data_IF_934578325201
#
_entry.id   IF_934578325201
#
_cell.length_a   1.000
_cell.length_b   1.000
_cell.length_c   1.000
_cell.angle_alpha   90.00
_cell.angle_beta   90.00
_cell.angle_gamma   90.00
#
_symmetry.space_group_name_H-M   'P 1'
#
loop_
_entity.id
_entity.type
_entity.pdbx_description
1 polymer ?
#
# COMPACT_ATOMS: atom_id res chain seq x y z
N UNK A 1 8.53 61.81 20.73
CA UNK A 1 8.41 61.63 19.23
C UNK A 1 9.17 60.32 19.08
N UNK A 2 8.47 59.47 18.89
CA UNK A 2 8.02 59.21 17.38
C UNK A 2 8.85 57.89 16.78
N UNK A 3 9.31 56.72 16.91
CA UNK A 3 8.25 55.61 16.78
C UNK A 3 9.14 53.91 16.81
N UNK A 4 8.80 53.17 17.55
CA UNK A 4 7.50 51.88 16.72
C UNK A 4 8.58 51.25 16.23
N UNK A 5 7.33 49.82 16.24
CA UNK A 5 7.84 48.85 15.79
C UNK A 5 9.05 47.41 15.68
N UNK A 6 8.98 45.94 16.25
CA UNK A 6 8.13 45.51 16.38
C UNK A 6 8.60 44.19 16.91
N UNK A 7 7.70 43.54 17.97
CA UNK A 7 7.58 42.10 17.96
C UNK A 7 7.59 41.33 16.94
N UNK A 8 8.63 40.33 16.89
CA UNK A 8 8.28 39.61 15.89
C UNK A 8 8.46 37.82 16.00
N UNK A 9 7.79 37.48 16.96
CA UNK A 9 7.15 35.96 17.65
C UNK A 9 7.82 35.27 16.73
N UNK A 10 8.83 34.56 17.27
CA UNK A 10 9.25 33.46 16.87
C UNK A 10 7.66 31.88 16.78
N UNK A 11 7.23 32.09 15.71
CA UNK A 11 6.81 31.39 15.32
C UNK A 11 7.46 29.87 15.34
N UNK A 12 7.31 28.84 16.26
CA UNK A 12 7.93 27.15 16.37
C UNK A 12 7.24 26.63 15.25
N UNK A 13 7.96 26.73 14.24
CA UNK A 13 7.88 25.90 13.08
C UNK A 13 8.22 25.09 13.08
N UNK A 14 6.88 23.77 13.16
CA UNK A 14 7.25 21.82 13.98
C UNK A 14 8.17 21.61 12.99
N UNK A 15 8.65 20.85 13.73
CA UNK A 15 9.62 19.89 12.92
C UNK A 15 9.56 18.99 12.26
N UNK A 16 9.59 19.41 10.67
CA UNK A 16 9.48 18.48 9.67
C UNK A 16 10.24 17.38 9.97
N UNK A 17 9.25 16.20 10.76
CA UNK A 17 9.66 14.93 10.32
C UNK A 17 10.40 14.70 8.94
N UNK A 18 11.83 14.48 8.90
CA UNK A 18 12.54 14.19 7.75
C UNK A 18 11.86 12.51 6.90
N UNK A 19 10.76 13.06 5.81
CA UNK A 19 10.25 11.77 5.02
C UNK A 19 10.71 10.42 4.36
N UNK A 20 10.36 9.58 5.59
CA UNK A 20 10.65 8.38 4.60
C UNK A 20 9.94 8.03 3.72
N UNK A 21 10.62 7.66 2.55
CA UNK A 21 9.61 7.35 1.18
C UNK A 21 9.54 5.74 1.45
N UNK A 22 7.76 5.36 1.27
CA UNK A 22 7.23 4.00 1.69
C UNK A 22 8.80 2.85 0.72
N UNK A 23 9.14 1.85 1.52
CA UNK A 23 10.06 0.87 1.05
C UNK A 23 8.93 -0.17 0.70
N UNK A 24 9.98 -1.02 -0.16
CA UNK A 24 9.40 -2.58 -0.65
C UNK A 24 9.43 -3.25 0.71
N UNK A 25 10.19 -3.36 1.77
CA UNK A 25 10.13 -3.98 3.14
C UNK A 25 9.01 -3.29 3.95
N UNK A 26 8.42 -2.35 3.77
CA UNK A 26 7.43 -1.19 4.44
C UNK A 26 6.37 -2.15 3.81
N UNK A 27 6.27 -1.91 2.37
CA UNK A 27 4.74 -2.84 2.04
C UNK A 27 4.65 -4.20 2.22
N UNK A 28 5.48 -4.94 1.83
CA UNK A 28 5.73 -6.43 2.30
C UNK A 28 5.65 -6.56 3.70
N UNK A 29 5.69 -6.04 5.21
CA UNK A 29 5.47 -6.53 6.04
C UNK A 29 4.24 -6.18 6.38
N UNK A 30 3.78 -5.03 5.37
CA UNK A 30 1.84 -4.45 5.51
C UNK A 30 1.14 -5.38 4.78
N UNK A 31 1.83 -6.11 3.63
CA UNK A 31 1.11 -6.89 3.01
C UNK A 31 0.70 -8.00 3.70
N UNK A 32 1.67 -8.83 4.22
CA UNK A 32 1.86 -10.27 5.13
C UNK A 32 1.16 -9.91 6.29
N UNK A 33 1.04 -8.63 6.93
CA UNK A 33 0.06 -8.39 8.19
C UNK A 33 -1.81 -8.58 7.34
N UNK A 34 -1.88 -8.23 6.90
CA UNK A 34 -2.93 -7.93 5.86
C UNK A 34 -3.92 -9.25 5.13
N UNK A 35 -2.52 -10.47 4.93
CA UNK A 35 -2.59 -11.57 4.73
C UNK A 35 -2.86 -12.45 5.71
N UNK A 36 -2.71 -11.98 7.55
CA UNK A 36 -3.66 -12.99 8.27
C UNK A 36 -4.95 -12.38 8.72
N UNK A 37 -5.18 -13.54 8.75
CA UNK A 37 -7.25 -13.65 9.19
C UNK A 37 -7.17 -13.19 10.21
N UNK A 38 -6.61 -13.13 11.47
CA UNK A 38 -7.09 -12.55 13.17
C UNK A 38 -6.30 -11.58 12.84
N UNK A 39 -6.00 -10.69 12.03
CA UNK A 39 -5.63 -8.67 11.68
C UNK A 39 -7.07 -8.30 11.36
N UNK A 40 -8.41 -9.12 11.15
CA UNK A 40 -9.13 -8.21 10.42
C UNK A 40 -10.12 -8.52 11.49
N UNK A 41 -11.19 -7.00 11.49
CA UNK A 41 -10.73 -6.22 10.13
C UNK A 41 -9.88 -5.31 10.47
N UNK A 42 -9.28 -4.69 9.43
CA UNK A 42 -8.13 -3.50 9.05
C UNK A 42 -8.81 -2.34 8.42
N UNK A 43 -8.09 -1.35 8.34
CA UNK A 43 -8.58 0.01 7.80
C UNK A 43 -6.54 0.29 7.59
N UNK A 44 -6.52 0.09 6.36
CA UNK A 44 -5.47 0.91 5.58
C UNK A 44 -5.40 2.63 5.31
N UNK A 45 -4.83 3.26 6.26
CA UNK A 45 -4.61 4.76 5.83
C UNK A 45 -3.05 5.30 5.87
N UNK A 46 -3.08 6.55 5.06
CA UNK A 46 -1.96 7.10 5.51
C UNK A 46 -2.34 8.44 6.04
N UNK A 47 -1.52 9.46 6.13
CA UNK A 47 -2.21 10.97 6.30
C UNK A 47 -2.91 11.19 5.82
N UNK A 48 -3.04 11.22 4.12
CA UNK A 48 -3.92 11.80 3.13
C UNK A 48 -5.44 10.41 2.55
N UNK A 49 -4.61 9.73 3.07
CA UNK A 49 -5.42 8.38 2.16
C UNK A 49 -5.09 7.56 0.74
N UNK A 50 -4.45 8.81 0.48
CA UNK A 50 -3.90 8.83 -1.22
C UNK A 50 -2.73 8.02 -1.90
N UNK A 51 -1.37 8.48 -1.15
CA UNK A 51 -0.36 8.17 -2.20
C UNK A 51 0.14 6.73 -1.34
N UNK A 52 0.45 6.70 -0.36
CA UNK A 52 0.94 5.45 0.42
C UNK A 52 0.21 4.47 0.76
N UNK A 53 -1.32 5.21 0.81
CA UNK A 53 -2.09 3.52 0.32
C UNK A 53 -2.73 3.40 -0.35
N UNK A 54 -2.66 4.17 -1.83
CA UNK A 54 -2.80 3.82 -3.12
C UNK A 54 -1.59 3.21 -3.57
N UNK A 55 -0.58 3.53 -2.81
CA UNK A 55 0.99 2.44 -3.33
C UNK A 55 0.68 1.05 -2.61
N UNK A 56 0.43 0.96 -1.20
CA UNK A 56 0.24 -0.05 -1.29
C UNK A 56 -1.29 -1.31 -1.54
N UNK A 57 -1.96 -1.16 -1.24
CA UNK A 57 -3.46 -1.03 -2.62
C UNK A 57 -2.81 -1.31 -3.51
N UNK A 58 -2.16 -0.88 -4.60
CA UNK A 58 -1.66 -0.85 -5.86
C UNK A 58 -0.78 -2.50 -5.56
N UNK A 59 0.01 -2.31 -4.96
CA UNK A 59 0.63 -4.29 -4.15
C UNK A 59 0.41 -5.09 -4.36
N UNK A 60 -0.98 -4.83 -3.02
CA UNK A 60 -1.65 -5.80 -3.03
C UNK A 60 -2.46 -6.37 -4.16
N UNK A 61 -3.25 -5.58 -4.94
CA UNK A 61 -3.73 -5.88 -6.26
C UNK A 61 -2.60 -6.56 -7.28
N UNK A 62 -0.92 -6.45 -7.06
CA UNK A 62 -0.01 -7.29 -7.62
C UNK A 62 0.00 -8.46 -7.46
N UNK A 63 0.17 -8.74 -6.17
CA UNK A 63 0.31 -9.61 -5.51
C UNK A 63 -1.21 -10.44 -5.49
N UNK A 64 -2.00 -10.06 -6.14
CA UNK A 64 -3.48 -10.53 -6.29
C UNK A 64 -3.48 -10.79 -7.96
N UNK A 65 -2.05 -10.62 -8.49
CA UNK A 65 -2.26 -10.95 -10.33
C UNK A 65 -3.35 -10.09 -10.94
N UNK A 66 -3.61 -9.07 -10.60
CA UNK A 66 -4.19 -8.06 -11.06
C UNK A 66 -3.81 -7.53 -12.26
N UNK A 67 -4.34 -7.08 -13.41
CA UNK A 67 -3.81 -6.52 -14.54
C UNK A 67 -3.63 -4.82 -14.37
N UNK A 68 -1.90 -4.65 -14.62
CA UNK A 68 -1.20 -3.79 -14.19
C UNK A 68 -2.45 -2.05 -14.61
N UNK A 69 -2.78 -2.04 -15.86
CA UNK A 69 -3.36 -1.20 -15.99
C UNK A 69 -4.84 -0.67 -15.24
N UNK A 70 -5.41 -1.97 -14.95
CA UNK A 70 -6.84 -1.85 -13.97
C UNK A 70 -6.41 -1.30 -12.63
N UNK A 71 -4.66 -1.97 -12.26
CA UNK A 71 -4.63 -1.72 -11.19
C UNK A 71 -4.21 0.02 -11.36
N UNK A 72 -3.93 0.69 -11.97
CA UNK A 72 -3.91 2.24 -12.38
C UNK A 72 -4.53 2.70 -12.55
N UNK A 73 -5.85 2.16 -13.00
CA UNK A 73 -6.85 3.18 -13.09
C UNK A 73 -7.57 3.07 -11.63
N UNK A 74 -7.64 1.83 -11.27
CA UNK A 74 -7.96 2.22 -9.36
C UNK A 74 -7.46 3.12 -9.13
N UNK A 75 -6.14 3.08 -8.75
CA UNK A 75 -5.70 4.23 -7.71
C UNK A 75 -5.64 5.48 -8.19
N UNK A 76 -5.85 6.02 -9.88
CA UNK A 76 -6.17 7.32 -10.28
C UNK A 76 -7.80 7.51 -9.77
N UNK A 77 -8.28 6.64 -9.69
CA UNK A 77 -10.33 7.06 -9.61
C UNK A 77 -9.85 7.42 -8.31
N UNK A 78 -9.14 6.92 -7.29
CA UNK A 78 -9.31 7.61 -5.33
C UNK A 78 -8.35 8.63 -5.51
N UNK A 79 -6.99 8.84 -6.49
CA UNK A 79 -6.35 9.99 -6.37
C UNK A 79 -6.59 11.14 -7.26
N UNK A 80 -7.65 11.06 -8.16
CA UNK A 80 -7.56 12.15 -8.91
C UNK A 80 -6.94 13.03 -9.44
N UNK A 81 -7.35 14.60 -9.23
CA UNK A 81 -6.17 15.53 -9.91
C UNK A 81 -5.00 15.26 -8.77
N UNK A 82 -4.45 14.79 -7.75
CA UNK A 82 -3.64 14.30 -6.95
C UNK A 82 -2.66 13.60 -7.49
N UNK A 83 -2.89 12.46 -8.02
CA UNK A 83 -2.12 11.44 -8.97
C UNK A 83 -0.86 11.42 -9.32
N UNK A 84 0.44 11.06 -8.77
CA UNK A 84 1.75 10.62 -8.58
C UNK A 84 1.88 9.28 -9.49
N UNK A 85 2.93 9.59 -10.78
CA UNK A 85 3.64 8.77 -11.75
C UNK A 85 4.19 7.83 -10.66
N UNK A 86 5.18 8.45 -9.47
CA UNK A 86 5.98 7.80 -8.95
C UNK A 86 5.22 6.82 -8.05
N UNK A 87 4.08 7.10 -8.14
CA UNK A 87 3.14 5.69 -7.01
C UNK A 87 3.17 4.56 -8.16
N UNK A 88 2.72 5.10 -9.43
CA UNK A 88 2.40 3.91 -10.23
C UNK A 88 3.54 3.12 -10.93
N UNK A 89 4.80 3.54 -10.98
CA UNK A 89 6.30 3.04 -10.83
C UNK A 89 6.22 2.60 -10.18
N UNK A 90 6.23 2.59 -8.94
CA UNK A 90 6.45 1.62 -7.60
C UNK A 90 5.38 1.09 -7.44
N UNK A 91 4.29 0.83 -8.00
CA UNK A 91 3.46 -0.60 -7.75
C UNK A 91 3.95 -1.11 -9.10
N UNK A 92 4.23 -0.13 -10.04
CA UNK A 92 4.94 -1.76 -11.41
C UNK A 92 6.13 -2.14 -10.91
N UNK A 93 7.01 -1.69 -10.27
CA UNK A 93 8.08 -2.48 -9.78
C UNK A 93 8.57 -3.26 -8.65
N UNK A 94 7.52 -2.90 -8.11
CA UNK A 94 7.55 -3.94 -6.56
C UNK A 94 7.28 -5.21 -6.71
N UNK A 95 8.48 -5.73 -6.19
CA UNK A 95 8.36 -7.34 -6.46
C UNK A 95 7.55 -8.19 -5.61
N UNK A 96 6.47 -8.70 -5.95
CA UNK A 96 5.56 -9.67 -5.18
C UNK A 96 5.99 -10.79 -4.66
N UNK A 97 7.78 -11.09 -5.16
CA UNK A 97 7.40 -12.90 -3.96
C UNK A 97 8.77 -12.15 -2.73
N UNK A 98 8.80 -11.16 -3.09
CA UNK A 98 9.08 -10.44 -1.72
C UNK A 98 8.31 -11.06 -0.35
N UNK A 99 6.90 -11.39 -0.58
CA UNK A 99 5.80 -11.37 0.57
C UNK A 99 6.11 -13.19 0.45
N UNK A 100 6.45 -13.15 1.84
CA UNK A 100 6.48 -14.48 2.57
C UNK A 100 5.19 -15.09 3.08
N UNK A 101 3.98 -15.18 2.32
CA UNK A 101 2.47 -16.13 2.70
C UNK A 101 3.13 -17.28 3.17
N UNK A 102 4.12 -18.20 2.46
CA UNK A 102 4.04 -19.95 2.70
C UNK A 102 4.85 -19.84 4.08
N UNK A 103 5.79 -18.91 4.26
CA UNK A 103 6.51 -19.22 5.41
C UNK A 103 6.24 -18.60 6.98
N UNK A 104 5.67 -17.77 6.75
CA UNK A 104 4.88 -17.98 8.58
C UNK A 104 3.81 -19.02 9.04
N UNK A 105 3.92 -19.17 10.09
CA UNK A 105 3.23 -20.38 10.58
C UNK A 105 1.85 -20.41 10.83
N UNK A 106 1.37 -19.93 9.01
CA UNK A 106 0.38 -19.99 8.84
C UNK A 106 -0.59 -21.82 8.11
N UNK A 107 -0.93 -22.19 9.02
CA UNK A 107 -1.29 -23.25 8.20
C UNK A 107 -2.91 -22.52 7.08
N UNK A 108 -3.20 -23.15 6.39
CA UNK A 108 -4.28 -22.55 5.10
C UNK A 108 -5.17 -21.87 5.83
N UNK A 109 -6.04 -22.23 7.25
CA UNK A 109 -6.87 -21.67 7.57
C UNK A 109 -6.57 -20.09 8.46
N UNK A 110 -5.44 -19.81 8.11
CA UNK A 110 -4.78 -18.46 8.61
C UNK A 110 -4.90 -17.36 8.20
N UNK A 111 -5.03 -17.50 6.64
CA UNK A 111 -5.57 -16.44 5.97
C UNK A 111 -6.86 -16.05 5.48
N UNK A 112 -7.44 -14.97 5.21
CA UNK A 112 -8.35 -14.37 4.60
C UNK A 112 -8.75 -15.28 3.49
N UNK A 113 -10.49 -15.56 3.80
CA UNK A 113 -11.20 -16.32 3.10
C UNK A 113 -11.02 -15.81 1.26
N UNK A 114 -11.18 -14.54 1.44
CA UNK A 114 -11.28 -13.98 -0.38
C UNK A 114 -9.47 -14.27 -0.78
N UNK A 115 -8.14 -14.84 0.02
CA UNK A 115 -7.50 -14.99 -0.54
C UNK A 115 -7.32 -16.32 -0.58
N UNK A 116 -7.40 -16.88 -0.16
CA UNK A 116 -7.71 -18.71 -0.12
C UNK A 116 -8.97 -18.45 -1.26
N UNK A 117 -10.00 -17.70 -1.79
CA UNK A 117 -10.83 -17.83 -2.96
C UNK A 117 -9.99 -17.47 -4.07
N UNK A 118 -9.08 -16.44 -4.11
CA UNK A 118 -8.52 -16.23 -5.35
C UNK A 118 -6.67 -17.20 -5.66
N UNK A 119 -6.42 -18.19 -4.17
CA UNK A 119 -5.40 -19.31 -4.75
C UNK A 119 -6.02 -20.36 -5.17
N UNK A 120 -7.17 -20.64 -5.11
CA UNK A 120 -8.26 -21.58 -5.61
C UNK A 120 -8.30 -21.46 -6.82
N UNK A 121 -9.06 -19.88 -7.20
CA UNK A 121 -9.40 -19.39 -8.67
C UNK A 121 -7.59 -19.44 -9.52
N UNK A 122 -6.71 -18.93 -8.80
CA UNK A 122 -5.38 -19.08 -9.82
C UNK A 122 -4.82 -21.02 -9.54
N UNK A 123 -5.49 -21.64 -9.38
CA UNK A 123 -5.01 -22.56 -9.34
C UNK A 123 -5.90 -23.62 -10.15
N UNK A 124 -6.67 -23.78 -10.61
CA UNK A 124 -8.19 -23.90 -11.28
C UNK A 124 -7.44 -23.27 -13.27
N UNK A 125 -7.49 -21.90 -13.05
CA UNK A 125 -6.89 -21.95 -14.25
C UNK A 125 -5.32 -21.96 -14.81
N UNK A 126 -4.38 -22.83 -13.77
CA UNK A 126 -3.46 -23.15 -14.42
C UNK A 126 -3.53 -24.74 -14.85
N UNK A 127 -4.38 -25.36 -14.46
CA UNK A 127 -5.07 -26.98 -14.38
C UNK A 127 -5.76 -27.06 -16.05
N UNK A 128 -6.23 -25.80 -16.38
CA UNK A 128 -7.16 -25.34 -17.55
C UNK A 128 -6.09 -25.09 -18.83
N UNK A 129 -4.77 -24.45 -18.38
CA UNK A 129 -3.72 -24.77 -19.39
C UNK A 129 -2.70 -25.36 -19.66
N UNK A 130 -3.10 -26.64 -19.13
CA UNK A 130 -2.12 -28.17 -19.19
C UNK A 130 -2.55 -28.79 -19.97
#
# INVERSE_FOLDING_TARGET
MGAGGKDTSQSAMGKQHPWKPLTDEVVKEGLEFVLARSNHPVLVCCTSGIHETGAFVGCLRRLLAWNFNSIVVEYRCFAGSKARSLIQQFIELFDTDLVTVSRTRHRKQDLPCWYLEYMRSAEEEKEESK
#
